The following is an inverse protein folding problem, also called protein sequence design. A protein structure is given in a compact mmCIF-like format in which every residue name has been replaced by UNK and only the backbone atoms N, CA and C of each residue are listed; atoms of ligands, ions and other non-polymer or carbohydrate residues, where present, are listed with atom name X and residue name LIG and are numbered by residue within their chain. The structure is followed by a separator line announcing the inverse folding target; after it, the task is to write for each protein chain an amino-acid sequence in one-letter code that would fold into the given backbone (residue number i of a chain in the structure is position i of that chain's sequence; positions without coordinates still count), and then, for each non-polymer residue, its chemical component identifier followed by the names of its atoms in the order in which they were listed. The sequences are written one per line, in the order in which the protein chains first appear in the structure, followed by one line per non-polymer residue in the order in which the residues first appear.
data_IF_424769596052
#
_entry.id   IF_424769596052
#
_cell.length_a   1.000
_cell.length_b   1.000
_cell.length_c   1.000
_cell.angle_alpha   90.00
_cell.angle_beta   90.00
_cell.angle_gamma   90.00
#
_symmetry.space_group_name_H-M   'P 1'
#
loop_
_entity.id
_entity.type
_entity.pdbx_description
1 polymer ?
#
# COMPACT_ATOMS: atom_id res chain seq x y z
N UNK A 1 -4.15 -0.02 30.98
CA UNK A 1 -3.02 -0.11 29.87
C UNK A 1 -1.55 0.24 30.02
N UNK A 2 -0.62 -0.50 29.41
CA UNK A 2 0.50 0.35 29.45
C UNK A 2 0.43 1.48 28.61
N UNK A 3 1.14 2.56 28.38
CA UNK A 3 1.48 3.09 27.03
C UNK A 3 2.27 3.06 25.96
N UNK A 4 1.90 2.78 25.09
CA UNK A 4 2.94 2.41 24.07
C UNK A 4 4.38 3.37 23.99
N UNK A 5 5.68 2.57 24.38
CA UNK A 5 6.43 3.66 24.23
C UNK A 5 7.33 4.16 22.99
N UNK A 6 7.44 3.38 22.18
CA UNK A 6 8.17 3.85 21.05
C UNK A 6 7.63 3.38 19.81
N UNK A 7 6.83 4.41 18.99
CA UNK A 7 6.53 3.99 17.50
C UNK A 7 7.63 4.05 16.24
N UNK A 8 8.16 3.15 15.61
CA UNK A 8 8.52 3.31 14.55
C UNK A 8 8.10 2.76 13.14
N UNK A 9 7.90 3.70 12.26
CA UNK A 9 7.24 3.82 11.17
C UNK A 9 8.52 3.78 9.78
N UNK A 10 8.25 2.46 9.25
CA UNK A 10 9.47 2.65 8.10
C UNK A 10 8.28 2.59 6.53
N UNK A 11 8.96 3.37 5.70
CA UNK A 11 8.26 4.12 4.48
C UNK A 11 6.53 3.93 4.67
N UNK A 12 6.69 4.61 5.98
CA UNK A 12 4.78 4.89 5.92
C UNK A 12 4.20 6.15 5.62
N UNK A 13 3.79 6.04 4.66
CA UNK A 13 3.09 7.55 4.28
C UNK A 13 2.18 8.70 5.19
N UNK A 14 2.31 9.15 5.61
CA UNK A 14 1.05 10.33 6.08
C UNK A 14 0.41 11.10 5.76
N UNK A 15 0.91 11.61 4.87
CA UNK A 15 0.61 13.07 3.94
C UNK A 15 0.55 11.95 2.45
N UNK A 16 -0.61 12.41 1.85
CA UNK A 16 -1.08 11.99 0.63
C UNK A 16 -1.33 12.91 -0.43
N UNK A 17 -0.72 13.90 -0.36
CA UNK A 17 -0.76 14.90 -1.03
C UNK A 17 0.02 14.37 -2.26
N UNK A 18 1.16 14.15 -2.14
CA UNK A 18 2.49 13.47 -3.03
C UNK A 18 2.56 12.26 -3.35
N UNK A 19 1.49 11.25 -3.77
CA UNK A 19 1.74 9.70 -4.04
C UNK A 19 2.08 8.90 -5.30
N UNK A 20 2.98 10.29 -6.13
CA UNK A 20 3.54 9.78 -7.31
C UNK A 20 2.73 9.51 -8.14
N UNK A 21 2.99 7.85 -8.93
CA UNK A 21 2.11 7.29 -9.65
C UNK A 21 1.08 7.01 -9.27
N UNK A 22 0.83 6.38 -7.76
CA UNK A 22 -0.26 6.24 -7.60
C UNK A 22 -1.41 7.29 -7.45
N UNK A 23 -1.27 8.54 -7.26
CA UNK A 23 -2.40 9.58 -7.33
C UNK A 23 -2.85 9.50 -8.78
N UNK A 24 -2.60 9.78 -10.18
CA UNK A 24 -3.50 9.51 -11.00
C UNK A 24 -4.15 8.17 -11.28
N UNK A 25 -3.40 7.09 -10.54
CA UNK A 25 -3.94 5.58 -10.49
C UNK A 25 -5.52 5.62 -9.81
N UNK A 26 -5.17 6.09 -8.28
CA UNK A 26 -6.52 5.99 -7.58
C UNK A 26 -7.09 7.27 -7.98
N UNK A 27 -6.53 8.20 -8.82
CA UNK A 27 -7.99 9.50 -8.61
C UNK A 27 -9.41 8.76 -8.64
N UNK A 28 -10.26 9.53 -8.65
CA UNK A 28 -11.73 9.41 -8.19
C UNK A 28 -12.58 9.73 -9.44
N UNK A 29 -11.84 10.18 -10.48
CA UNK A 29 -12.33 10.50 -11.58
C UNK A 29 -12.22 9.45 -12.43
N UNK A 30 -11.12 8.17 -12.80
CA UNK A 30 -10.85 7.22 -13.35
C UNK A 30 -11.09 6.06 -12.69
N UNK A 31 -10.40 6.17 -11.12
CA UNK A 31 -11.24 5.07 -10.35
C UNK A 31 -12.26 4.62 -9.80
N UNK A 32 -13.47 3.48 -10.01
CA UNK A 32 -14.53 4.10 -9.57
C UNK A 32 -14.25 2.57 -8.39
N UNK A 33 -13.82 3.33 -7.40
CA UNK A 33 -13.85 2.49 -5.99
C UNK A 33 -15.14 1.48 -5.51
N UNK A 34 -16.25 2.51 -5.79
CA UNK A 34 -17.64 1.92 -5.34
C UNK A 34 -18.04 1.01 -5.86
N UNK A 35 -17.64 0.70 -7.29
CA UNK A 35 -18.20 -0.22 -7.95
C UNK A 35 -16.84 -1.37 -8.12
N UNK A 36 -15.45 -1.26 -7.75
CA UNK A 36 -14.71 -2.10 -7.53
C UNK A 36 -15.40 -2.85 -5.85
N UNK A 37 -15.35 -2.40 -4.88
CA UNK A 37 -15.64 -2.55 -4.04
C UNK A 37 -17.45 -3.50 -3.33
N UNK A 38 -18.32 -2.85 -4.31
CA UNK A 38 -19.65 -3.26 -4.43
C UNK A 38 -19.60 -4.86 -5.41
N UNK A 39 -18.47 -4.71 -6.25
CA UNK A 39 -19.03 -6.08 -7.05
C UNK A 39 -18.26 -7.52 -6.00
N UNK A 40 -16.83 -7.17 -5.76
CA UNK A 40 -15.86 -8.00 -5.30
C UNK A 40 -16.57 -8.91 -3.55
N UNK A 41 -16.66 -7.51 -2.97
CA UNK A 41 -16.68 -7.51 -1.68
C UNK A 41 -15.30 -7.73 -0.67
N UNK A 42 -14.65 -8.32 -1.25
CA UNK A 42 -13.59 -8.45 -0.85
C UNK A 42 -12.73 -8.02 -2.09
N UNK A 43 -11.83 -7.28 -2.12
CA UNK A 43 -10.78 -7.27 -3.06
C UNK A 43 -9.76 -8.34 -3.44
N UNK A 44 -9.85 -8.96 -4.76
CA UNK A 44 -8.99 -9.99 -4.98
C UNK A 44 -7.29 -9.84 -4.68
N UNK A 45 -6.69 -10.21 -4.57
CA UNK A 45 -4.76 -10.16 -4.71
C UNK A 45 -4.68 -9.71 -5.83
N UNK A 46 -5.32 -10.48 -6.88
CA UNK A 46 -4.60 -10.12 -8.09
C UNK A 46 -5.10 -8.95 -8.64
N UNK A 47 -6.13 -8.29 -8.34
CA UNK A 47 -6.78 -7.01 -8.34
C UNK A 47 -5.37 -5.89 -8.34
N UNK A 48 -4.97 -6.18 -6.93
CA UNK A 48 -4.17 -5.26 -6.13
C UNK A 48 -2.73 -5.26 -7.24
N UNK A 49 -2.30 -6.13 -6.66
CA UNK A 49 -0.97 -7.10 -7.89
C UNK A 49 -1.01 -6.41 -8.88
N UNK A 50 -1.76 -6.64 -9.61
CA UNK A 50 -1.98 -5.99 -11.29
C UNK A 50 -2.12 -4.67 -11.15
N UNK A 51 -2.91 -3.62 -10.24
CA UNK A 51 -2.39 -2.21 -10.15
C UNK A 51 -0.83 -1.67 -9.78
N UNK A 52 -0.63 -2.36 -8.64
CA UNK A 52 1.13 -2.54 -8.75
C UNK A 52 1.64 -2.34 -9.54
N UNK A 53 1.99 -3.70 -10.32
CA UNK A 53 2.68 -3.77 -11.78
C UNK A 53 2.24 -2.55 -12.82
N UNK A 54 0.98 -2.29 -13.03
CA UNK A 54 0.98 -1.20 -13.85
C UNK A 54 1.37 0.06 -13.76
N UNK A 55 1.79 0.57 -12.43
CA UNK A 55 2.65 1.68 -11.84
C UNK A 55 3.78 1.43 -12.87
N UNK A 56 4.63 0.49 -12.59
CA UNK A 56 5.94 0.78 -13.80
C UNK A 56 5.96 -0.64 -14.50
N UNK A 57 4.89 -0.75 -16.25
CA UNK A 57 4.51 -1.91 -16.48
C UNK A 57 5.82 -2.61 -16.95
N UNK A 58 6.25 -1.92 -17.63
CA UNK A 58 8.07 -2.88 -18.27
C UNK A 58 8.58 -3.24 -17.32
N UNK A 59 8.94 -2.37 -16.16
CA UNK A 59 9.77 -2.64 -14.58
C UNK A 59 9.32 -3.99 -13.97
N UNK A 60 8.12 -3.88 -14.14
CA UNK A 60 7.47 -4.81 -12.56
C UNK A 60 6.62 -5.73 -13.56
N UNK A 61 6.41 -6.20 -14.84
CA UNK A 61 6.47 -7.16 -15.30
C UNK A 61 7.29 -8.23 -15.63
N UNK A 62 8.55 -7.13 -16.24
CA UNK A 62 9.59 -7.86 -17.13
C UNK A 62 11.00 -7.84 -16.21
N UNK A 63 10.87 -6.94 -15.63
CA UNK A 63 12.24 -6.21 -15.15
C UNK A 63 12.64 -7.53 -13.88
N UNK A 64 11.57 -8.47 -13.42
CA UNK A 64 12.04 -9.54 -12.03
C UNK A 64 12.70 -10.72 -13.24
N UNK A 65 12.75 -11.10 -14.25
CA UNK A 65 13.00 -12.20 -14.77
C UNK A 65 14.00 -11.87 -15.79
N UNK A 66 14.18 -10.43 -16.25
CA UNK A 66 15.66 -10.08 -16.76
C UNK A 66 16.43 -10.27 -15.77
N UNK A 67 16.51 -9.35 -14.42
CA UNK A 67 17.52 -9.75 -13.08
C UNK A 67 17.42 -11.47 -12.76
N UNK A 68 16.75 -12.19 -13.19
CA UNK A 68 17.07 -13.60 -12.75
C UNK A 68 17.65 -13.76 -13.95
N UNK A 69 17.80 -13.78 -15.03
CA UNK A 69 18.38 -14.63 -16.00
C UNK A 69 19.87 -13.65 -15.82
N UNK A 70 20.21 -12.28 -15.74
CA UNK A 70 21.18 -11.75 -15.36
C UNK A 70 21.71 -12.46 -14.68
N UNK A 71 21.83 -13.25 -13.46
CA UNK A 71 22.30 -13.54 -12.35
C UNK A 71 22.05 -15.05 -12.08
N UNK A 72 21.39 -15.90 -12.98
CA UNK A 72 21.11 -17.10 -12.73
C UNK A 72 21.83 -17.96 -12.29
N UNK A 73 23.40 -18.21 -12.32
CA UNK A 73 24.45 -18.72 -12.04
C UNK A 73 24.80 -18.52 -10.44
N UNK A 74 24.40 -17.02 -10.10
CA UNK A 74 24.15 -16.75 -8.41
C UNK A 74 23.33 -17.52 -7.26
N UNK A 75 23.46 -18.37 -7.32
CA UNK A 75 22.43 -19.36 -6.53
C UNK A 75 21.70 -18.69 -5.06
N UNK A 76 22.56 -17.55 -4.64
CA UNK A 76 21.27 -17.26 -3.23
C UNK A 76 20.67 -15.93 -3.70
N UNK A 77 21.55 -15.44 -5.18
CA UNK A 77 20.19 -14.47 -5.64
C UNK A 77 18.78 -15.81 -6.15
N UNK A 78 19.20 -16.32 -6.82
CA UNK A 78 17.41 -17.40 -7.43
C UNK A 78 17.34 -17.93 -5.93
N UNK A 79 17.52 -18.05 -4.87
CA UNK A 79 17.06 -18.15 -3.90
C UNK A 79 15.69 -17.50 -3.59
N UNK A 80 16.74 -16.18 -3.07
CA UNK A 80 16.13 -15.25 -2.81
C UNK A 80 15.06 -14.56 -3.70
N UNK A 81 15.15 -14.17 -4.88
CA UNK A 81 14.16 -14.01 -5.71
C UNK A 81 13.07 -14.90 -5.86
N UNK A 82 13.21 -16.45 -5.82
CA UNK A 82 12.42 -17.29 -5.74
C UNK A 82 11.38 -16.78 -4.17
N UNK A 83 11.90 -16.47 -3.14
CA UNK A 83 10.96 -16.74 -2.08
C UNK A 83 10.29 -14.91 -2.52
N UNK A 84 10.90 -13.93 -2.51
CA UNK A 84 10.47 -12.74 -3.19
C UNK A 84 8.92 -12.92 -4.12
N UNK A 85 9.37 -13.22 -4.93
CA UNK A 85 8.35 -14.21 -5.95
C UNK A 85 7.10 -15.22 -5.41
N UNK A 86 7.07 -15.39 -4.80
CA UNK A 86 6.51 -16.53 -3.80
C UNK A 86 5.68 -15.17 -2.71
N UNK A 87 6.02 -14.64 -2.21
CA UNK A 87 5.88 -13.53 -1.24
C UNK A 87 4.41 -13.10 -2.09
N UNK A 88 5.01 -12.14 -2.96
CA UNK A 88 4.17 -11.19 -3.71
C UNK A 88 3.26 -11.97 -4.52
N UNK A 89 3.31 -13.08 -4.95
CA UNK A 89 2.37 -14.35 -5.40
C UNK A 89 1.52 -14.43 -4.22
N UNK A 90 1.46 -14.56 -3.40
CA UNK A 90 0.62 -15.41 -2.53
C UNK A 90 0.01 -14.12 -1.16
N UNK A 91 -0.98 -13.75 -2.22
CA UNK A 91 -1.44 -12.50 -1.46
C UNK A 91 -2.63 -12.96 -1.18
N UNK A 92 -3.56 -12.53 -0.01
CA UNK A 92 -4.85 -12.54 0.11
C UNK A 92 -5.76 -11.72 0.53
N UNK A 93 -7.19 -12.08 -0.08
CA UNK A 93 -8.14 -10.76 -0.49
C UNK A 93 -8.28 -10.06 0.45
N UNK A 94 -8.64 -8.49 0.53
CA UNK A 94 -8.49 -7.85 1.54
C UNK A 94 -10.08 -7.37 1.27
N UNK A 95 -10.35 -7.07 2.86
CA UNK A 95 -11.55 -6.47 2.53
C UNK A 95 -12.24 -5.68 2.31
N UNK A 96 -12.92 -5.36 1.41
CA UNK A 96 -13.41 -4.13 0.68
C UNK A 96 -13.91 -3.05 1.47
N UNK A 97 -14.82 -2.76 2.19
CA UNK A 97 -14.90 -1.83 3.23
C UNK A 97 -13.29 -1.17 3.84
N UNK A 98 -12.58 -1.87 4.11
CA UNK A 98 -11.54 -1.23 4.71
C UNK A 98 -10.12 -0.67 3.65
N UNK A 99 -10.23 -1.69 2.46
CA UNK A 99 -10.12 -0.72 0.79
C UNK A 99 -10.79 0.59 0.51
N UNK A 100 -11.99 0.34 0.53
CA UNK A 100 -13.08 2.12 0.33
C UNK A 100 -12.13 3.05 1.55
N UNK A 101 -12.60 2.60 2.05
CA UNK A 101 -11.80 3.57 3.36
C UNK A 101 -10.46 4.13 3.19
N UNK A 102 -9.55 3.03 2.85
CA UNK A 102 -8.09 3.59 2.71
C UNK A 102 -7.88 4.25 1.53
N UNK A 103 -8.18 3.72 0.27
CA UNK A 103 -8.23 4.69 -0.91
C UNK A 103 -9.04 5.85 -0.89
N UNK A 104 -10.37 6.04 -0.30
CA UNK A 104 -10.96 7.40 -0.18
C UNK A 104 -10.26 8.00 0.85
N UNK A 105 -10.25 7.87 2.09
CA UNK A 105 -9.62 8.85 2.93
C UNK A 105 -8.42 9.33 3.17
N UNK A 106 -7.40 8.47 2.26
CA UNK A 106 -5.83 8.87 2.60
C UNK A 106 -5.53 9.21 1.15
N UNK A 107 -5.81 8.45 0.08
CA UNK A 107 -5.25 8.72 -1.28
C UNK A 107 -6.07 9.79 -1.92
N UNK A 108 -7.63 10.12 -2.23
CA UNK A 108 -8.40 10.90 -2.53
C UNK A 108 -8.43 12.20 -1.58
N UNK A 109 -8.77 12.13 -0.62
CA UNK A 109 -8.93 13.13 0.45
C UNK A 109 -7.51 13.67 1.26
N UNK A 110 -6.79 12.59 1.57
CA UNK A 110 -5.68 13.04 2.51
C UNK A 110 -6.21 13.59 3.86
N UNK A 111 -7.28 12.86 4.56
CA UNK A 111 -8.19 12.93 5.17
C UNK A 111 -7.08 12.92 6.97
N UNK A 112 -6.11 12.28 6.79
CA UNK A 112 -5.45 12.03 8.20
C UNK A 112 -4.55 13.75 8.15
N UNK A 113 -3.87 13.79 7.65
CA UNK A 113 -3.12 15.22 7.32
C UNK A 113 -3.95 17.00 7.95
N UNK A 114 -5.25 16.41 7.46
CA UNK A 114 -6.27 16.93 7.53
C UNK A 114 -6.58 17.59 8.60
N UNK A 115 -6.84 16.32 9.13
CA UNK A 115 -7.19 16.08 10.75
C UNK A 115 -8.94 16.09 10.69
N UNK A 116 -9.42 15.40 9.57
CA UNK A 116 -10.57 15.06 9.34
C UNK A 116 -11.20 13.40 9.30
N UNK A 117 -9.94 12.80 9.23
CA UNK A 117 -10.19 11.13 10.14
C UNK A 117 -10.90 10.72 10.74
N UNK A 118 -11.75 9.97 10.74
CA UNK A 118 -12.62 9.62 12.31
C UNK A 118 -12.64 7.67 11.84
N UNK A 119 -12.05 7.16 12.54
CA UNK A 119 -11.87 6.00 12.98
C UNK A 119 -12.86 5.35 14.14
N UNK A 120 -13.59 4.21 14.08
CA UNK A 120 -14.42 3.54 15.26
C UNK A 120 -15.69 5.09 15.71
N UNK A 121 -15.87 6.32 14.83
CA UNK A 121 -16.17 6.98 15.35
C UNK A 121 -15.68 7.90 16.51
N UNK A 122 -14.27 7.94 16.76
CA UNK A 122 -13.49 8.49 17.08
C UNK A 122 -12.63 9.40 16.35
N UNK A 123 -12.91 10.57 16.39
CA UNK A 123 -11.79 11.67 15.64
C UNK A 123 -10.21 11.20 16.12
N UNK A 124 -9.29 11.16 14.47
CA UNK A 124 -7.79 11.08 14.61
C UNK A 124 -7.49 12.13 15.12
N UNK A 125 -6.55 12.70 15.88
CA UNK A 125 -5.97 13.82 16.10
C UNK A 125 -3.95 13.06 16.51
N UNK A 126 -3.64 13.31 15.77
CA UNK A 126 -1.76 13.17 15.53
C UNK A 126 -1.53 13.70 17.18
N UNK A 127 -1.95 14.67 17.27
CA UNK A 127 -1.47 15.50 18.57
C UNK A 127 -1.26 14.50 19.86
N UNK A 128 -2.34 13.79 19.67
CA UNK A 128 -2.33 13.14 21.26
C UNK A 128 -1.42 11.44 21.21
N UNK A 129 -0.57 11.54 20.23
CA UNK A 129 1.09 10.33 20.15
C UNK A 129 2.03 11.12 21.04
N UNK A 130 2.13 10.50 21.85
CA UNK A 130 3.24 10.69 23.92
C UNK A 130 4.21 9.66 23.31
N UNK A 131 4.15 9.19 22.64
CA UNK A 131 5.25 8.12 22.10
C UNK A 131 6.39 7.96 21.63
N UNK A 132 7.79 8.07 21.74
CA UNK A 132 8.92 7.87 21.55
C UNK A 132 8.93 7.80 19.60
N UNK A 133 8.67 8.89 18.48
CA UNK A 133 8.71 8.25 17.04
C UNK A 133 9.92 8.48 16.44
N UNK A 134 9.76 7.47 15.88
CA UNK A 134 11.05 7.17 14.47
C UNK A 134 10.47 7.14 13.08
N UNK A 135 10.88 7.43 12.57
CA UNK A 135 9.87 7.57 10.90
C UNK A 135 11.04 7.42 9.85
N UNK A 136 11.37 6.49 9.34
CA UNK A 136 12.34 5.44 8.26
C UNK A 136 11.70 6.02 6.91
N UNK A 137 11.99 6.82 6.09
CA UNK A 137 11.66 7.28 4.77
C UNK A 137 12.87 7.05 4.14
N UNK A 138 13.03 6.42 2.79
CA UNK A 138 14.06 6.39 1.44
C UNK A 138 13.03 6.79 0.39
#
# INVERSE_FOLDING_TARGET
HMPIRNLIFMTSPFDFSETGLYGPLLDEKYFNLDKAVDTFGNIPPEMIDFGNKMLKPITNFVGPYVALVDRSENERFVESWRLVQKWVGDGIPFPGESYRQWIRDFYQNNKLVKGELVIRGQKVDLANIKANVLNISG
#
